data_IF_239944142835
#
_entry.id   IF_239944142835
#
_cell.length_a   1.000
_cell.length_b   1.000
_cell.length_c   1.000
_cell.angle_alpha   90.00
_cell.angle_beta   90.00
_cell.angle_gamma   90.00
#
_symmetry.space_group_name_H-M   'P 1'
#
loop_
_entity.id
_entity.type
_entity.pdbx_description
1 polymer ?
#
# COMPACT_ATOMS: atom_id res chain seq x y z
N UNK A 1 -27.81 -0.27 -32.41
CA UNK A 1 -28.01 -0.74 -31.41
C UNK A 1 -27.10 -2.07 -30.84
N UNK A 2 -26.38 -1.71 -30.39
CA UNK A 2 -25.15 -2.97 -30.04
C UNK A 2 -26.38 -4.35 -29.31
N UNK A 3 -26.34 -5.57 -29.95
CA UNK A 3 -26.89 -6.31 -29.28
C UNK A 3 -25.71 -6.51 -27.80
N UNK A 4 -26.38 -6.16 -27.20
CA UNK A 4 -26.12 -6.56 -25.56
C UNK A 4 -25.50 -8.12 -25.58
N UNK A 5 -24.47 -8.51 -25.29
CA UNK A 5 -23.84 -9.58 -25.22
C UNK A 5 -24.46 -10.26 -23.98
N UNK A 6 -24.86 -11.64 -24.16
CA UNK A 6 -25.89 -12.19 -22.68
C UNK A 6 -24.72 -12.32 -21.38
N UNK A 7 -24.83 -12.74 -20.30
CA UNK A 7 -24.11 -12.64 -18.90
C UNK A 7 -23.22 -13.96 -19.54
N UNK A 8 -22.20 -13.59 -18.88
CA UNK A 8 -21.19 -15.08 -18.91
C UNK A 8 -21.92 -16.51 -17.96
N UNK A 9 -21.69 -17.53 -18.37
CA UNK A 9 -22.70 -18.52 -17.27
C UNK A 9 -21.71 -18.60 -16.09
N UNK A 10 -22.60 -18.69 -15.05
CA UNK A 10 -21.53 -18.59 -13.40
C UNK A 10 -20.91 -19.90 -13.66
N UNK A 11 -19.51 -20.35 -12.79
CA UNK A 11 -19.04 -21.34 -12.30
C UNK A 11 -19.51 -21.71 -10.87
N UNK A 12 -19.80 -22.91 -10.87
CA UNK A 12 -19.93 -23.91 -9.70
C UNK A 12 -18.75 -23.86 -8.42
N UNK A 13 -18.23 -23.70 -7.96
CA UNK A 13 -16.98 -24.13 -6.86
C UNK A 13 -17.07 -25.38 -6.89
N UNK A 14 -15.55 -26.06 -6.71
CA UNK A 14 -15.89 -27.49 -6.03
C UNK A 14 -16.13 -27.59 -4.36
N UNK A 15 -17.24 -28.58 -4.64
CA UNK A 15 -17.49 -28.78 -3.37
C UNK A 15 -16.42 -29.93 -2.09
N UNK A 16 -15.47 -30.30 -3.30
CA UNK A 16 -14.52 -31.57 -2.43
C UNK A 16 -12.90 -30.90 -2.52
N UNK A 17 -12.18 -31.44 -2.41
CA UNK A 17 -10.99 -31.18 -3.12
C UNK A 17 -10.06 -30.57 -2.27
N UNK A 18 -10.94 -29.81 -1.11
CA UNK A 18 -9.95 -28.64 -0.55
C UNK A 18 -9.24 -29.33 1.08
N UNK A 19 -8.39 -28.56 1.59
CA UNK A 19 -7.63 -28.93 3.07
C UNK A 19 -8.75 -27.97 4.01
N UNK A 20 -9.15 -28.76 4.88
CA UNK A 20 -10.03 -28.30 6.10
C UNK A 20 -8.87 -27.96 7.42
N UNK A 21 -8.75 -26.75 7.56
CA UNK A 21 -8.28 -25.99 8.96
C UNK A 21 -8.95 -26.39 10.08
N UNK A 22 -8.23 -27.01 11.31
CA UNK A 22 -8.78 -27.10 12.78
C UNK A 22 -9.09 -25.76 13.28
N UNK A 23 -10.30 -25.77 13.98
CA UNK A 23 -10.83 -24.21 14.81
C UNK A 23 -10.09 -23.70 15.37
N UNK A 24 -8.88 -24.54 15.90
CA UNK A 24 -8.09 -23.87 17.14
C UNK A 24 -6.84 -23.10 16.33
N UNK A 25 -6.69 -23.13 14.96
CA UNK A 25 -5.91 -21.78 14.56
C UNK A 25 -6.36 -20.72 13.85
N UNK A 26 -6.17 -19.94 14.13
CA UNK A 26 -6.19 -18.05 13.27
C UNK A 26 -5.74 -18.19 11.91
N UNK A 27 -6.93 -17.80 10.62
CA UNK A 27 -6.10 -17.70 9.49
C UNK A 27 -6.09 -16.10 9.56
N UNK A 28 -5.03 -15.82 8.86
CA UNK A 28 -4.80 -14.53 7.91
C UNK A 28 -5.84 -13.17 9.03
N UNK A 29 -6.81 -12.62 8.27
CA UNK A 29 -7.31 -11.47 9.28
C UNK A 29 -7.96 -12.14 10.81
N UNK A 30 -7.87 -13.28 10.93
CA UNK A 30 -8.35 -13.59 12.54
C UNK A 30 -6.87 -13.38 13.54
N UNK A 31 -5.67 -12.85 12.76
CA UNK A 31 -4.59 -13.24 13.79
C UNK A 31 -4.52 -11.63 14.57
N UNK A 32 -5.45 -10.88 13.58
CA UNK A 32 -5.64 -9.27 14.01
C UNK A 32 -6.75 -9.22 15.68
N UNK A 33 -5.79 -8.44 16.65
CA UNK A 33 -6.19 -8.63 18.12
C UNK A 33 -7.89 -8.05 17.74
N UNK A 34 -8.20 -7.20 16.92
CA UNK A 34 -9.30 -6.50 16.79
C UNK A 34 -10.16 -7.28 15.94
N UNK A 35 -9.66 -8.65 15.45
CA UNK A 35 -10.48 -9.40 14.35
C UNK A 35 -12.13 -9.50 15.12
N UNK A 36 -13.34 -9.33 14.03
CA UNK A 36 -14.79 -9.28 14.80
C UNK A 36 -15.51 -10.42 13.93
N UNK A 37 -15.86 -11.11 14.30
CA UNK A 37 -16.36 -12.39 13.22
C UNK A 37 -17.85 -11.63 12.79
N UNK A 38 -18.12 -11.22 13.52
CA UNK A 38 -19.80 -10.44 13.41
C UNK A 38 -19.57 -9.08 12.61
N UNK A 39 -18.63 -8.66 12.07
CA UNK A 39 -18.39 -7.13 11.59
C UNK A 39 -17.50 -7.65 10.55
N UNK A 40 -16.95 -8.52 9.78
CA UNK A 40 -16.42 -9.35 8.83
C UNK A 40 -17.47 -9.68 8.00
N UNK A 41 -17.44 -9.48 6.93
CA UNK A 41 -18.70 -10.42 5.60
C UNK A 41 -17.43 -12.00 5.22
N UNK A 42 -18.58 -12.68 5.39
CA UNK A 42 -17.52 -13.86 4.85
C UNK A 42 -18.33 -14.18 3.62
N UNK A 43 -17.02 -13.39 2.26
CA UNK A 43 -17.41 -14.05 1.11
C UNK A 43 -17.39 -15.29 0.94
N UNK A 44 -18.72 -16.02 0.17
CA UNK A 44 -18.28 -17.41 -0.19
C UNK A 44 -17.18 -17.64 -1.67
N UNK A 45 -16.79 -18.47 -1.97
CA UNK A 45 -16.51 -18.90 -3.08
C UNK A 45 -17.87 -19.11 -4.34
N UNK A 46 -17.90 -18.23 -5.27
CA UNK A 46 -18.74 -18.91 -5.89
C UNK A 46 -20.29 -17.71 -6.02
N UNK A 47 -20.52 -17.27 -4.64
CA UNK A 47 -21.43 -15.99 -4.67
C UNK A 47 -21.28 -14.83 -5.38
N UNK A 48 -22.11 -14.49 -5.82
CA UNK A 48 -22.65 -13.17 -7.27
C UNK A 48 -23.38 -12.25 -6.25
N UNK A 49 -22.62 -11.34 -6.40
CA UNK A 49 -23.09 -9.87 -6.01
C UNK A 49 -23.61 -9.44 -7.33
N UNK A 50 -24.54 -8.35 -6.66
CA UNK A 50 -25.55 -7.34 -7.77
C UNK A 50 -25.79 -8.12 -8.58
N UNK A 51 -26.31 -9.40 -8.75
CA UNK A 51 -26.01 -10.43 -10.17
C UNK A 51 -25.46 -9.97 -11.09
N UNK A 52 -23.92 -9.51 -10.35
CA UNK A 52 -22.94 -9.46 -11.91
C UNK A 52 -21.36 -9.94 -11.45
N UNK A 53 -21.12 -9.87 -10.49
CA UNK A 53 -19.24 -9.99 -9.43
C UNK A 53 -19.90 -11.09 -9.06
N UNK A 54 -19.70 -12.42 -9.60
CA UNK A 54 -18.81 -13.69 -9.03
C UNK A 54 -17.78 -13.81 -7.98
N UNK A 55 -17.28 -14.01 -6.86
CA UNK A 55 -16.60 -14.23 -6.49
C UNK A 55 -16.00 -15.80 -6.66
N UNK A 56 -14.21 -15.61 -7.28
CA UNK A 56 -13.50 -16.91 -7.46
C UNK A 56 -12.36 -17.10 -6.51
N UNK A 57 -12.01 -16.47 -5.48
CA UNK A 57 -11.48 -16.98 -4.72
C UNK A 57 -10.67 -15.73 -3.89
N UNK A 58 -10.03 -15.71 -2.67
CA UNK A 58 -9.40 -14.43 -1.93
C UNK A 58 -8.15 -14.49 -2.78
N UNK A 59 -7.49 -12.97 -2.57
CA UNK A 59 -6.51 -12.46 -3.20
C UNK A 59 -5.51 -11.64 -1.98
N UNK A 60 -6.21 -11.59 -0.66
CA UNK A 60 -5.41 -11.38 0.38
C UNK A 60 -6.78 -10.19 1.35
N UNK A 61 -5.91 -9.87 2.30
CA UNK A 61 -6.38 -9.33 3.52
C UNK A 61 -5.85 -8.36 4.12
N UNK A 62 -6.30 -7.28 4.43
CA UNK A 62 -5.80 -6.43 5.41
C UNK A 62 -6.25 -6.05 6.57
N UNK A 63 -6.12 -4.76 7.57
CA UNK A 63 -6.53 -4.77 8.85
C UNK A 63 -7.98 -4.36 8.87
N UNK A 64 -9.05 -3.89 7.52
CA UNK A 64 -10.09 -3.54 8.22
C UNK A 64 -10.65 -4.15 6.34
N UNK A 65 -10.24 -4.97 5.80
CA UNK A 65 -11.30 -5.28 4.79
C UNK A 65 -10.20 -6.54 4.01
N UNK A 66 -10.97 -7.22 2.91
CA UNK A 66 -10.63 -8.47 1.98
C UNK A 66 -10.94 -8.43 1.07
N UNK A 67 -9.66 -8.78 0.27
CA UNK A 67 -9.77 -8.44 -1.67
C UNK A 67 -9.83 -9.86 -1.91
N UNK A 68 -10.94 -9.85 -3.17
CA UNK A 68 -11.01 -10.93 -3.86
C UNK A 68 -11.53 -10.87 -5.59
N UNK A 69 -10.92 -11.81 -6.35
CA UNK A 69 -10.89 -12.04 -7.37
C UNK A 69 -12.41 -12.28 -7.68
N UNK A 70 -12.89 -11.51 -8.71
CA UNK A 70 -14.28 -12.06 -9.25
C UNK A 70 -14.32 -11.99 -10.72
N UNK A 71 -15.53 -12.33 -11.60
CA UNK A 71 -15.59 -11.82 -12.55
C UNK A 71 -16.46 -11.20 -12.83
N UNK A 72 -16.94 -10.27 -13.51
CA UNK A 72 -17.57 -9.65 -14.44
C UNK A 72 -18.73 -10.54 -15.06
N UNK A 73 -19.80 -10.97 -14.75
CA UNK A 73 -20.80 -11.54 -15.35
C UNK A 73 -21.23 -11.13 -16.82
N UNK A 74 -21.01 -9.54 -16.49
CA UNK A 74 -22.12 -8.70 -17.58
C UNK A 74 -20.13 -7.89 -18.35
N UNK A 75 -19.42 -7.43 -17.82
CA UNK A 75 -18.03 -6.87 -18.38
C UNK A 75 -17.49 -8.14 -19.20
N UNK A 76 -17.56 -9.33 -18.72
CA UNK A 76 -17.00 -10.50 -19.27
C UNK A 76 -15.49 -10.25 -18.94
N UNK A 77 -14.73 -9.57 -18.06
CA UNK A 77 -14.06 -9.49 -17.52
C UNK A 77 -13.60 -9.80 -16.00
N UNK A 78 -12.28 -9.68 -15.87
CA UNK A 78 -12.27 -9.58 -14.16
C UNK A 78 -11.94 -8.67 -13.63
N UNK A 79 -12.14 -8.06 -12.14
CA UNK A 79 -12.36 -7.19 -11.61
C UNK A 79 -12.11 -8.10 -9.84
N UNK A 80 -11.55 -6.69 -8.78
CA UNK A 80 -11.41 -7.23 -8.11
C UNK A 80 -12.45 -6.58 -6.73
N UNK A 81 -12.50 -7.52 -5.99
CA UNK A 81 -13.92 -7.06 -5.36
C UNK A 81 -12.87 -6.53 -3.64
N UNK A 82 -13.17 -5.51 -2.88
CA UNK A 82 -12.86 -5.10 -1.71
C UNK A 82 -13.82 -4.87 -0.80
N UNK A 83 -14.11 -6.21 0.42
CA UNK A 83 -14.94 -5.85 1.23
C UNK A 83 -14.55 -5.28 2.65
N UNK A 84 -15.19 -4.73 3.04
CA UNK A 84 -14.79 -3.50 4.00
C UNK A 84 -15.22 -4.29 5.21
N UNK A 85 -14.67 -4.21 6.67
CA UNK A 85 -15.35 -4.26 7.89
C UNK A 85 -16.59 -2.95 8.31
N UNK A 86 -17.15 -3.87 9.34
CA UNK A 86 -18.89 -3.23 8.79
C UNK A 86 -18.70 -1.66 9.71
N UNK A 87 -18.71 -0.57 9.01
CA UNK A 87 -19.20 0.69 9.48
C UNK A 87 -17.50 1.00 9.29
N UNK A 88 -16.47 0.99 8.76
CA UNK A 88 -15.17 1.21 9.03
C UNK A 88 -15.21 2.54 7.72
N UNK A 89 -14.53 3.85 8.81
CA UNK A 89 -14.57 4.86 8.45
C UNK A 89 -13.37 4.73 6.78
N UNK A 90 -12.55 3.85 6.72
CA UNK A 90 -11.82 4.00 5.20
C UNK A 90 -12.37 3.77 4.32
N UNK A 91 -13.48 2.87 4.39
CA UNK A 91 -14.32 2.99 3.50
C UNK A 91 -15.10 3.56 2.78
N UNK A 92 -15.27 4.52 3.60
CA UNK A 92 -16.06 5.70 2.80
C UNK A 92 -15.25 6.59 2.44
N UNK A 93 -14.38 6.90 3.06
CA UNK A 93 -13.38 7.78 2.75
C UNK A 93 -12.70 7.35 1.57
N UNK A 94 -12.14 6.19 1.51
CA UNK A 94 -11.75 5.50 0.32
C UNK A 94 -12.68 6.12 -1.15
N UNK A 95 -13.64 5.51 -1.23
CA UNK A 95 -14.99 5.55 -2.08
C UNK A 95 -14.99 7.30 -2.33
N UNK A 96 -15.03 7.85 -1.41
CA UNK A 96 -14.93 9.31 -1.74
C UNK A 96 -13.98 9.91 -2.32
N UNK A 97 -13.37 9.61 -1.76
CA UNK A 97 -11.60 9.67 -2.73
C UNK A 97 -11.60 9.53 -4.67
N UNK A 98 -12.13 8.13 -4.14
CA UNK A 98 -12.24 7.71 -5.72
C UNK A 98 -13.11 8.41 -6.72
N UNK A 99 -14.61 8.98 -5.91
CA UNK A 99 -15.32 9.69 -6.91
C UNK A 99 -14.73 10.84 -6.98
N UNK A 100 -14.01 11.78 -6.12
CA UNK A 100 -13.53 13.04 -6.27
C UNK A 100 -12.28 12.90 -7.52
N UNK A 101 -11.58 11.76 -7.37
CA UNK A 101 -10.42 11.68 -8.53
C UNK A 101 -11.27 11.37 -9.37
N UNK A 102 -11.87 11.13 -10.04
CA UNK A 102 -12.97 10.85 -11.13
C UNK A 102 -13.40 12.47 -11.67
N UNK A 103 -13.50 12.93 -10.70
CA UNK A 103 -14.55 14.31 -11.04
C UNK A 103 -13.07 15.39 -12.07
N UNK A 104 -12.31 15.08 -11.79
CA UNK A 104 -10.96 16.23 -12.04
C UNK A 104 -10.37 15.80 -13.82
N UNK A 105 -11.26 16.75 -14.55
CA UNK A 105 -10.80 16.70 -15.66
C UNK A 105 -9.23 17.18 -16.35
N UNK A 106 -8.25 16.39 -16.90
CA UNK A 106 -7.07 16.50 -17.34
C UNK A 106 -6.65 15.76 -17.70
N UNK A 107 -5.87 15.86 -18.68
CA UNK A 107 -4.61 14.93 -19.68
C UNK A 107 -3.14 14.63 -18.92
N UNK A 108 -3.15 14.71 -17.09
CA UNK A 108 -1.99 14.87 -16.89
C UNK A 108 -2.37 13.01 -16.37
N UNK A 109 -0.69 12.60 -17.37
CA UNK A 109 -0.28 11.24 -17.16
C UNK A 109 -0.47 10.34 -16.28
N UNK A 110 -0.26 10.82 -15.30
CA UNK A 110 -0.38 10.56 -13.94
C UNK A 110 -1.75 9.63 -13.12
N UNK A 111 -2.82 10.28 -14.13
CA UNK A 111 -3.79 9.82 -13.60
C UNK A 111 -4.19 7.95 -14.18
N UNK A 112 -3.04 7.56 -14.86
CA UNK A 112 -3.04 6.70 -15.14
C UNK A 112 -2.32 5.33 -14.17
N UNK A 113 -2.02 5.72 -13.72
CA UNK A 113 -1.16 5.70 -12.36
C UNK A 113 -1.81 5.17 -10.94
N UNK A 114 -2.95 5.46 -10.70
CA UNK A 114 -4.22 5.39 -9.75
C UNK A 114 -5.05 4.78 -10.00
N UNK A 115 -5.52 3.66 -9.07
CA UNK A 115 -6.62 2.15 -9.19
C UNK A 115 -7.57 3.04 -9.54
N UNK A 116 -8.61 2.63 -10.42
CA UNK A 116 -10.05 2.89 -10.89
C UNK A 116 -10.63 2.04 -10.08
N UNK A 117 -11.63 3.44 -9.24
CA UNK A 117 -13.19 2.49 -8.88
C UNK A 117 -13.78 2.10 -10.08
N UNK A 118 -14.65 0.96 -10.22
CA UNK A 118 -15.28 0.77 -11.46
C UNK A 118 -17.02 0.79 -10.61
N UNK A 119 -17.14 0.00 -9.64
CA UNK A 119 -18.43 0.17 -9.15
C UNK A 119 -18.28 0.30 -7.74
N UNK A 120 -19.09 0.71 -6.66
CA UNK A 120 -19.28 0.57 -4.60
C UNK A 120 -21.16 0.41 -4.51
N UNK A 121 -21.03 -0.88 -3.50
CA UNK A 121 -22.93 -0.87 -3.31
C UNK A 121 -22.16 -1.43 -1.37
N UNK A 122 -23.23 -1.56 -1.27
CA UNK A 122 -23.20 -2.00 0.58
C UNK A 122 -24.03 -3.42 0.45
N UNK A 123 -23.45 -4.34 1.60
CA UNK A 123 -23.73 -5.62 1.77
C UNK A 123 -24.67 -5.55 2.90
N UNK A 124 -25.63 -6.13 3.14
CA UNK A 124 -26.15 -6.14 4.88
C UNK A 124 -25.16 -6.99 5.59
N UNK A 125 -24.48 -6.50 6.76
CA UNK A 125 -24.47 -7.36 8.13
C UNK A 125 -24.79 -6.98 9.39
N UNK A 126 -24.45 -8.11 10.03
CA UNK A 126 -24.98 -8.18 11.66
C UNK A 126 -24.75 -6.60 12.67
N UNK A 127 -23.75 -6.01 12.47
CA UNK A 127 -23.26 -4.78 12.98
C UNK A 127 -23.45 -3.49 12.28
N UNK A 128 -23.83 -3.93 11.16
CA UNK A 128 -23.99 -2.47 9.96
C UNK A 128 -23.82 -2.91 8.84
N UNK A 129 -24.09 -2.40 7.61
CA UNK A 129 -23.72 -2.72 6.29
C UNK A 129 -21.81 -2.50 6.25
N UNK A 130 -21.84 -3.06 5.00
CA UNK A 130 -20.40 -3.53 4.72
C UNK A 130 -19.87 -3.42 3.32
N UNK A 131 -19.29 -1.99 3.17
CA UNK A 131 -19.02 -1.30 1.80
C UNK A 131 -17.75 -2.24 0.85
N UNK A 132 -19.02 -1.88 -0.08
CA UNK A 132 -17.96 -2.95 -1.17
C UNK A 132 -17.27 -2.16 -2.44
N UNK A 133 -16.12 -1.75 -2.92
CA UNK A 133 -15.76 -1.42 -3.78
C UNK A 133 -14.93 -2.49 -4.70
N UNK A 134 -15.19 -2.18 -6.38
CA UNK A 134 -15.46 -3.00 -7.33
C UNK A 134 -14.23 -2.28 -8.01
N UNK A 135 -12.35 -2.85 -8.34
CA UNK A 135 -11.60 -2.39 -9.26
C UNK A 135 -11.62 -2.71 -10.34
N UNK A 136 -10.22 -2.53 -10.87
CA UNK A 136 -9.62 -3.09 -11.82
C UNK A 136 -8.75 -4.40 -10.71
N UNK A 137 -8.55 -5.29 -11.66
CA UNK A 137 -8.20 -6.59 -11.49
C UNK A 137 -6.30 -6.09 -11.54
N UNK A 138 -5.46 -6.27 -10.40
CA UNK A 138 -4.09 -5.86 -10.62
C UNK A 138 -3.02 -7.31 -10.42
N UNK A 139 -1.95 -6.82 -10.84
CA UNK A 139 -0.86 -8.01 -10.50
C UNK A 139 -0.52 -8.20 -8.91
N UNK A 140 0.72 -8.30 -8.98
CA UNK A 140 1.57 -8.63 -7.47
C UNK A 140 1.77 -7.20 -7.35
N UNK A 141 1.86 -6.98 -5.92
CA UNK A 141 2.21 -6.19 -4.93
C UNK A 141 3.88 -5.74 -5.17
N UNK A 142 4.50 -4.79 -4.95
CA UNK A 142 5.74 -4.39 -4.95
C UNK A 142 6.20 -5.00 -3.96
N UNK A 143 5.93 -5.28 -2.56
CA UNK A 143 6.15 -6.59 -1.63
C UNK A 143 6.17 -7.64 -1.85
N UNK A 144 5.19 -8.27 -2.93
CA UNK A 144 5.48 -9.50 -3.24
C UNK A 144 6.58 -10.00 -4.38
N UNK A 145 6.46 -8.37 -4.97
CA UNK A 145 7.80 -8.68 -6.06
C UNK A 145 9.34 -8.68 -5.05
N UNK A 146 9.44 -8.00 -3.92
CA UNK A 146 10.53 -8.30 -3.11
C UNK A 146 10.81 -9.12 -2.75
N UNK A 147 9.79 -9.66 -1.96
CA UNK A 147 9.53 -11.07 -1.49
C UNK A 147 10.15 -12.26 -2.09
N UNK A 148 9.37 -11.97 -3.45
CA UNK A 148 10.22 -13.75 -4.54
C UNK A 148 11.42 -13.20 -5.52
N UNK A 149 12.38 -12.13 -4.78
CA UNK A 149 13.63 -11.56 -5.49
C UNK A 149 14.66 -12.13 -4.86
N UNK A 150 15.70 -12.45 -5.44
CA UNK A 150 17.06 -13.01 -4.69
C UNK A 150 17.29 -12.30 -3.32
N UNK A 151 17.25 -12.49 -2.62
CA UNK A 151 17.90 -11.35 -1.16
C UNK A 151 16.87 -10.41 -0.40
N UNK A 152 15.80 -10.66 -1.36
CA UNK A 152 14.97 -9.59 -1.27
C UNK A 152 14.76 -8.28 -2.38
N UNK A 153 15.85 -8.33 -2.83
CA UNK A 153 16.05 -6.86 -3.37
C UNK A 153 15.96 -7.09 -4.92
N UNK A 154 14.96 -5.76 -5.20
CA UNK A 154 14.26 -5.33 -6.64
C UNK A 154 15.58 -5.00 -7.49
N UNK A 155 15.60 -5.37 -8.77
CA UNK A 155 16.47 -5.01 -9.84
C UNK A 155 16.57 -3.89 -10.36
N UNK A 156 17.40 -3.11 -10.14
CA UNK A 156 16.85 -1.59 -10.86
C UNK A 156 16.60 -0.87 -12.37
N UNK A 157 16.68 -2.11 -12.64
CA UNK A 157 16.02 -2.30 -14.01
C UNK A 157 14.56 -2.07 -13.76
N UNK A 158 14.18 -2.76 -12.33
CA UNK A 158 12.73 -2.68 -12.42
C UNK A 158 12.41 -1.60 -11.70
N UNK A 159 13.04 -1.50 -10.84
CA UNK A 159 12.58 -0.20 -9.39
C UNK A 159 12.65 1.19 -10.14
N UNK A 160 13.61 1.43 -10.93
CA UNK A 160 13.86 2.34 -11.45
C UNK A 160 12.38 2.78 -12.32
N UNK A 161 11.96 2.32 -13.09
CA UNK A 161 10.63 2.81 -13.72
C UNK A 161 9.38 2.59 -13.25
N UNK A 162 9.39 1.79 -12.24
CA UNK A 162 8.54 1.46 -10.99
C UNK A 162 8.14 2.76 -10.41
N UNK A 163 9.48 3.33 -9.48
CA UNK A 163 9.82 4.44 -8.65
C UNK A 163 9.01 5.46 -9.86
N UNK A 164 9.37 5.60 -11.29
CA UNK A 164 9.27 6.83 -12.06
C UNK A 164 7.83 6.82 -12.45
N UNK A 165 6.93 5.84 -12.20
CA UNK A 165 5.60 5.58 -12.92
C UNK A 165 5.10 6.03 -11.40
N UNK A 166 5.14 5.14 -10.46
CA UNK A 166 4.80 6.43 -9.12
C UNK A 166 5.01 7.64 -8.48
N UNK A 167 6.20 8.67 -9.19
CA UNK A 167 5.97 9.58 -8.63
C UNK A 167 5.30 10.38 -10.19
N UNK A 168 5.38 9.91 -11.23
CA UNK A 168 4.02 10.69 -12.08
C UNK A 168 2.86 10.18 -11.49
N UNK A 169 2.32 9.17 -10.59
CA UNK A 169 1.26 9.19 -9.92
C UNK A 169 0.94 10.69 -8.98
N UNK A 170 1.99 10.85 -8.21
CA UNK A 170 2.11 11.78 -6.92
C UNK A 170 2.30 12.72 -7.66
N UNK A 171 2.57 13.16 -8.53
CA UNK A 171 2.91 14.67 -9.10
C UNK A 171 1.28 14.89 -9.57
N UNK A 172 0.30 13.67 -10.34
CA UNK A 172 -0.57 14.34 -10.46
C UNK A 172 -1.82 14.15 -8.72
N UNK A 173 -1.59 13.56 -8.06
CA UNK A 173 -2.25 14.04 -7.21
C UNK A 173 -1.78 15.23 -6.19
N UNK A 174 -1.03 15.43 -6.21
CA UNK A 174 0.03 16.48 -5.16
C UNK A 174 -0.43 17.64 -5.85
N UNK A 175 -0.52 17.88 -7.40
CA UNK A 175 -0.40 19.20 -8.08
C UNK A 175 -1.87 19.06 -9.03
N UNK A 176 -2.33 18.71 -9.20
CA UNK A 176 -4.05 18.42 -9.91
C UNK A 176 -5.04 18.34 -8.86
N UNK A 177 -5.01 17.17 -8.02
CA UNK A 177 -6.00 16.45 -7.62
C UNK A 177 -5.96 17.01 -5.76
N UNK A 178 -5.03 17.66 -5.12
CA UNK A 178 -4.43 18.30 -4.26
C UNK A 178 -5.11 16.95 -2.78
N UNK A 179 -4.61 15.79 -3.25
CA UNK A 179 -4.79 14.65 -2.09
C UNK A 179 -3.51 14.37 -1.72
N UNK A 180 -3.23 14.19 -0.23
CA UNK A 180 -1.80 12.93 0.27
C UNK A 180 -1.99 11.77 0.05
N UNK A 181 -1.62 10.70 0.07
CA UNK A 181 -2.18 9.58 0.24
C UNK A 181 -2.18 8.93 1.28
N UNK A 182 -0.75 9.34 2.11
CA UNK A 182 -0.88 9.58 3.65
C UNK A 182 -0.55 7.52 4.06
N UNK A 183 -0.37 6.74 3.21
CA UNK A 183 -0.36 5.48 3.39
C UNK A 183 0.63 4.45 1.62
N UNK A 184 1.99 5.54 1.43
CA UNK A 184 2.91 4.92 0.48
C UNK A 184 3.19 4.05 1.60
N UNK A 185 3.64 2.52 0.69
CA UNK A 185 4.02 1.67 1.00
C UNK A 185 4.05 0.48 -0.19
N UNK A 186 5.01 -0.47 -0.18
CA UNK A 186 5.06 -1.50 -0.68
C UNK A 186 4.13 -2.31 -1.36
N UNK A 187 3.20 -2.86 -0.49
CA UNK A 187 1.96 -2.96 -0.13
C UNK A 187 1.01 -2.68 -1.28
N UNK A 188 0.60 -1.19 -1.33
CA UNK A 188 -0.18 -0.16 -1.94
C UNK A 188 0.10 0.38 -3.19
N UNK A 189 1.57 -0.61 -3.62
CA UNK A 189 1.64 -0.09 -5.39
C UNK A 189 1.83 -1.48 -6.06
N UNK A 190 1.00 -2.13 -7.01
CA UNK A 190 0.73 -3.31 -7.43
C UNK A 190 0.95 -2.77 -9.03
N UNK A 191 1.28 -4.21 -9.50
CA UNK A 191 1.32 -4.30 -11.27
C UNK A 191 0.37 -4.05 -11.93
N UNK A 192 -0.20 -3.34 -12.99
CA UNK A 192 -0.90 -3.10 -13.95
C UNK A 192 -0.92 -4.17 -14.83
N UNK A 193 -1.84 -5.26 -15.17
CA UNK A 193 -2.03 -6.53 -16.03
C UNK A 193 -2.63 -6.22 -17.31
N UNK A 194 -1.98 -6.23 -18.71
CA UNK A 194 -2.47 -6.00 -19.80
C UNK A 194 -3.37 -7.37 -20.30
N UNK A 195 -2.88 -8.49 -20.27
CA UNK A 195 -3.63 -9.27 -20.38
C UNK A 195 -4.52 -10.15 -18.75
N UNK A 196 -5.53 -11.30 -19.52
CA UNK A 196 -6.02 -11.84 -18.22
C UNK A 196 -5.66 -13.27 -18.13
N UNK A 197 -4.28 -13.51 -18.51
CA UNK A 197 -3.90 -14.85 -18.16
C UNK A 197 -3.67 -15.63 -17.03
N UNK A 198 -3.00 -14.57 -16.42
CA UNK A 198 -2.80 -15.07 -14.49
C UNK A 198 -3.84 -15.15 -13.75
N UNK A 199 -5.09 -14.00 -14.20
CA UNK A 199 -6.70 -14.66 -13.69
C UNK A 199 -7.50 -15.47 -14.19
N UNK A 200 -6.87 -16.05 -15.07
CA UNK A 200 -7.44 -17.50 -16.12
C UNK A 200 -6.56 -18.44 -15.50
N UNK A 201 -5.48 -18.30 -15.06
CA UNK A 201 -4.84 -19.54 -14.50
C UNK A 201 -5.48 -19.76 -13.14
N UNK A 202 -5.29 -18.44 -12.09
CA UNK A 202 -5.34 -18.34 -11.00
C UNK A 202 -7.37 -19.22 -10.68
N UNK A 203 -7.92 -18.70 -11.76
CA UNK A 203 -9.59 -19.21 -12.08
C UNK A 203 -9.50 -20.71 -12.13
N UNK A 204 -8.33 -20.85 -12.53
CA UNK A 204 -8.56 -22.31 -13.14
C UNK A 204 -7.81 -23.72 -11.74
N UNK A 205 -7.07 -23.18 -11.31
CA UNK A 205 -6.24 -23.65 -9.91
C UNK A 205 -7.43 -23.25 -9.02
N UNK A 206 -8.18 -22.38 -8.77
CA UNK A 206 -9.03 -22.86 -8.00
C UNK A 206 -10.10 -23.66 -8.00
N UNK A 207 -10.38 -24.39 -9.30
CA UNK A 207 -11.17 -25.26 -9.68
C UNK A 207 -10.04 -26.59 -9.28
N UNK A 208 -8.94 -27.04 -9.51
CA UNK A 208 -8.07 -27.77 -9.44
C UNK A 208 -8.05 -28.54 -8.38
N UNK A 209 -7.23 -26.95 -7.19
CA UNK A 209 -7.06 -27.63 -6.42
C UNK A 209 -7.14 -26.17 -5.11
N UNK A 210 -9.08 -26.73 -4.95
CA UNK A 210 -9.56 -25.36 -4.02
C UNK A 210 -8.51 -24.76 -2.99
N UNK A 211 -8.50 -23.24 -2.60
CA UNK A 211 -7.93 -23.20 -1.76
C UNK A 211 -8.39 -23.33 -0.17
N UNK A 212 -7.34 -23.53 0.87
CA UNK A 212 -7.17 -24.33 1.76
C UNK A 212 -8.57 -23.36 2.95
N UNK A 213 -9.01 -23.77 3.49
CA UNK A 213 -9.77 -23.36 4.14
C UNK A 213 -10.32 -23.56 5.59
N UNK A 214 -11.11 -22.63 6.76
CA UNK A 214 -11.71 -23.48 8.09
C UNK A 214 -13.09 -22.63 8.66
N UNK A 215 -14.03 -23.94 8.55
CA UNK A 215 -15.25 -24.19 8.80
C UNK A 215 -15.57 -23.85 10.20
N UNK A 216 -15.94 -22.59 10.20
CA UNK A 216 -16.81 -22.07 11.22
C UNK A 216 -17.85 -21.69 12.04
N UNK A 217 -18.90 -23.24 12.22
CA UNK A 217 -20.49 -23.06 11.66
C UNK A 217 -20.58 -22.76 10.37
N UNK A 218 -21.64 -21.54 10.12
CA UNK A 218 -22.10 -21.03 9.01
C UNK A 218 -20.75 -20.55 8.14
N UNK A 219 -19.91 -19.80 8.95
CA UNK A 219 -18.53 -19.43 8.42
C UNK A 219 -17.74 -19.77 7.36
N UNK A 220 -17.06 -19.66 6.43
CA UNK A 220 -15.83 -20.14 6.00
C UNK A 220 -15.26 -18.75 5.34
N UNK A 221 -13.75 -19.10 5.88
CA UNK A 221 -12.66 -18.24 5.80
C UNK A 221 -11.64 -19.18 4.97
N UNK A 222 -11.06 -18.41 4.16
CA UNK A 222 -10.48 -18.94 3.07
C UNK A 222 -9.08 -18.57 3.39
N UNK A 223 -8.20 -18.80 3.34
CA UNK A 223 -6.67 -18.95 2.67
C UNK A 223 -6.84 -17.99 1.42
N UNK A 224 -5.66 -16.86 1.29
CA UNK A 224 -5.28 -16.40 0.09
C UNK A 224 -4.19 -17.07 -0.61
N UNK A 225 -4.67 -16.55 -1.88
CA UNK A 225 -3.86 -17.45 -3.33
C UNK A 225 -2.95 -16.30 -3.84
N UNK A 226 -2.33 -16.19 -4.39
CA UNK A 226 -1.08 -15.40 -4.50
C UNK A 226 -1.52 -15.83 -5.94
N UNK A 227 -1.26 -14.57 -7.03
CA UNK A 227 -1.14 -14.23 -8.61
C UNK A 227 0.10 -15.15 -8.66
N UNK A 228 0.29 -15.61 -10.10
CA UNK A 228 1.27 -16.12 -10.76
C UNK A 228 2.44 -14.56 -11.00
N UNK A 229 4.09 -14.53 -11.01
CA UNK A 229 3.96 -13.01 -11.94
C UNK A 229 3.48 -12.70 -13.61
N UNK A 230 3.64 -12.23 -14.36
CA UNK A 230 2.37 -11.56 -15.00
C UNK A 230 4.26 -11.44 -16.10
N UNK A 231 3.82 -12.24 -17.16
CA UNK A 231 5.18 -11.79 -18.34
C UNK A 231 5.06 -10.39 -19.07
N UNK A 232 3.63 -9.64 -18.61
CA UNK A 232 3.76 -8.72 -19.39
C UNK A 232 3.53 -6.91 -18.39
N UNK A 233 3.86 -7.36 -17.34
CA UNK A 233 3.62 -5.89 -16.48
C UNK A 233 3.97 -4.95 -16.90
N UNK A 234 3.22 -4.01 -17.14
CA UNK A 234 3.66 -2.67 -17.73
C UNK A 234 3.68 -1.18 -17.14
N UNK A 235 3.35 -1.15 -16.60
CA UNK A 235 3.39 -0.39 -14.93
C UNK A 235 2.79 -0.40 -13.47
N UNK A 236 3.84 0.37 -12.76
CA UNK A 236 2.79 0.19 -11.44
C UNK A 236 0.87 1.17 -11.57
N UNK A 237 0.55 1.08 -10.16
CA UNK A 237 -0.49 1.81 -9.83
C UNK A 237 -0.74 1.77 -8.57
N UNK A 238 -1.31 3.22 -7.97
CA UNK A 238 -1.37 3.32 -6.67
C UNK A 238 -2.71 3.01 -6.16
N UNK A 239 -2.56 2.15 -4.93
CA UNK A 239 -3.91 1.89 -4.33
C UNK A 239 -3.64 2.26 -3.04
N UNK A 240 -5.19 1.75 -2.48
CA UNK A 240 -5.73 2.21 -1.31
C UNK A 240 -5.74 3.46 -0.84
N UNK A 241 -6.46 4.67 -0.96
CA UNK A 241 -6.58 5.33 -0.53
C UNK A 241 -7.67 5.79 1.03
N UNK A 242 -8.05 4.72 1.45
CA UNK A 242 -8.60 4.61 2.83
C UNK A 242 -8.22 5.87 3.61
N UNK A 243 -6.67 6.04 4.09
CA UNK A 243 -6.77 7.25 4.71
C UNK A 243 -6.25 8.60 4.29
N UNK A 244 -6.44 8.55 2.75
CA UNK A 244 -5.70 9.72 2.07
C UNK A 244 -6.56 10.84 2.58
N UNK A 245 -5.80 12.75 2.38
CA UNK A 245 -6.57 13.38 3.19
C UNK A 245 -6.45 14.88 1.65
N UNK A 246 -7.62 15.94 1.69
CA UNK A 246 -7.77 16.20 0.65
C UNK A 246 -7.47 17.72 1.12
N UNK A 247 -6.66 18.00 -0.34
CA UNK A 247 -6.68 19.64 0.08
C UNK A 247 -5.43 20.39 0.37
N UNK A 248 -4.86 21.10 -0.05
CA UNK A 248 -3.23 22.18 -0.24
C UNK A 248 -3.17 22.96 1.57
N UNK A 249 -4.02 22.23 2.08
CA UNK A 249 -4.03 22.76 3.82
C UNK A 249 -2.69 22.04 4.60
N UNK A 250 -2.04 22.51 5.19
CA UNK A 250 -1.29 21.67 6.56
C UNK A 250 -2.47 20.92 7.43
N UNK A 251 -2.14 19.49 7.38
CA UNK A 251 -2.80 18.83 8.11
C UNK A 251 -1.80 18.55 10.25
N UNK A 252 -2.78 17.79 10.68
CA UNK A 252 -2.06 17.44 11.76
C UNK A 252 -2.37 16.10 12.18
N UNK A 253 -2.50 15.30 13.26
CA UNK A 253 -2.37 13.74 13.73
C UNK A 253 -1.43 13.21 13.04
N UNK A 254 -1.74 11.53 13.44
CA UNK A 254 -0.95 10.26 13.15
C UNK A 254 -1.22 10.30 11.96
N UNK A 255 -0.66 9.86 11.00
CA UNK A 255 -0.51 9.03 9.64
C UNK A 255 0.49 8.40 9.47
N UNK A 256 0.25 7.25 8.40
CA UNK A 256 1.71 6.58 8.05
C UNK A 256 1.89 5.51 8.76
N UNK A 257 2.34 4.30 8.12
CA UNK A 257 2.96 3.22 8.46
C UNK A 257 3.99 3.35 9.61
N UNK A 258 4.08 2.72 11.10
CA UNK A 258 5.14 3.15 11.77
C UNK A 258 6.43 2.81 11.17
N UNK A 259 7.07 2.12 10.49
CA UNK A 259 7.94 2.13 9.30
C UNK A 259 8.49 3.02 9.05
N UNK A 260 7.25 3.80 8.62
CA UNK A 260 7.51 4.61 7.38
C UNK A 260 7.08 6.33 7.63
N UNK A 261 7.61 6.25 9.35
CA UNK A 261 6.83 7.72 9.57
C UNK A 261 7.43 8.74 9.02
N UNK A 262 7.04 10.07 8.60
CA UNK A 262 8.60 10.67 8.66
C UNK A 262 8.51 11.64 10.13
N UNK A 263 9.29 12.54 10.08
CA UNK A 263 9.95 13.15 11.00
C UNK A 263 8.81 14.28 11.96
N UNK A 264 7.77 15.10 10.91
CA UNK A 264 7.06 16.12 11.17
C UNK A 264 5.67 15.00 11.91
N UNK A 265 5.43 14.06 11.29
CA UNK A 265 4.96 13.52 12.08
C UNK A 265 5.09 12.69 13.51
N UNK A 266 6.22 12.63 13.33
CA UNK A 266 6.47 12.04 14.88
C UNK A 266 6.88 13.04 15.77
N UNK A 267 6.86 14.10 15.47
CA UNK A 267 7.99 15.67 16.47
C UNK A 267 6.11 15.95 16.69
N UNK A 268 5.16 16.04 15.69
CA UNK A 268 3.80 16.15 16.18
C UNK A 268 3.72 18.03 15.44
N UNK A 269 4.92 18.03 14.29
CA UNK A 269 4.49 19.10 13.47
C UNK A 269 3.57 18.96 12.66
N UNK A 270 2.74 20.12 11.95
CA UNK A 270 1.83 20.09 10.97
C UNK A 270 2.30 19.57 9.24
N UNK A 271 2.08 18.87 8.95
CA UNK A 271 2.07 18.22 7.52
C UNK A 271 1.26 18.50 6.55
N UNK A 272 2.33 18.08 5.21
CA UNK A 272 1.62 18.01 3.76
C UNK A 272 1.77 17.11 2.75
N UNK A 273 1.80 16.94 1.77
CA UNK A 273 2.44 16.44 0.74
C UNK A 273 3.52 15.52 0.95
N UNK A 274 4.55 16.49 1.34
CA UNK A 274 5.90 15.78 1.25
C UNK A 274 6.30 14.56 2.44
N UNK A 275 5.03 14.15 3.22
CA UNK A 275 5.14 12.86 3.86
C UNK A 275 5.33 11.56 3.08
N UNK A 276 4.18 12.04 1.61
CA UNK A 276 4.46 11.18 0.87
C UNK A 276 5.81 10.49 -0.06
N UNK A 277 6.33 11.82 -0.46
CA UNK A 277 7.43 12.00 -0.57
C UNK A 277 8.73 11.68 0.31
N UNK A 278 8.58 11.32 1.38
CA UNK A 278 9.24 10.62 2.60
C UNK A 278 9.12 9.05 2.46
N UNK A 279 7.98 8.89 2.54
CA UNK A 279 7.39 7.38 2.18
C UNK A 279 7.99 6.76 0.98
N UNK A 280 7.60 7.52 -0.32
CA UNK A 280 8.60 7.06 -1.68
C UNK A 280 10.42 6.69 -1.08
N UNK A 281 11.10 7.61 -0.55
CA UNK A 281 12.05 7.29 -0.29
C UNK A 281 12.48 6.19 0.52
N UNK A 282 11.73 5.79 1.81
CA UNK A 282 11.73 4.80 2.41
C UNK A 282 11.29 3.01 2.07
N UNK A 283 10.14 3.34 1.05
CA UNK A 283 9.76 2.28 -0.11
C UNK A 283 11.18 1.41 -1.17
N UNK A 284 11.93 3.03 -1.61
CA UNK A 284 12.69 2.78 -2.79
C UNK A 284 14.36 2.03 -1.63
N UNK A 285 14.03 2.38 -0.67
CA UNK A 285 15.44 2.28 -0.05
C UNK A 285 15.10 0.54 0.44
N UNK A 286 13.60 0.25 0.86
CA UNK A 286 13.39 -1.21 1.25
C UNK A 286 13.47 -2.63 0.19
N UNK A 287 12.99 -1.59 -1.04
CA UNK A 287 13.13 -2.35 -2.29
C UNK A 287 14.61 -2.60 -2.67
N UNK A 288 14.92 -1.77 -2.96
CA UNK A 288 17.11 -1.50 -3.31
C UNK A 288 17.65 -2.28 -1.93
N UNK A 289 17.56 -2.10 -1.08
CA UNK A 289 18.43 -2.76 0.19
C UNK A 289 18.16 -4.60 0.61
N UNK A 290 16.80 -4.71 0.35
CA UNK A 290 15.65 -5.79 0.79
C UNK A 290 15.53 -5.70 2.06
N UNK A 291 15.90 -4.79 3.01
CA UNK A 291 15.95 -4.47 4.41
C UNK A 291 14.82 -2.90 4.54
N UNK A 292 14.44 -3.45 5.42
CA UNK A 292 13.49 -2.02 5.97
C UNK A 292 14.68 -1.16 7.09
N UNK A 293 14.93 0.47 6.44
CA UNK A 293 15.55 1.35 6.70
C UNK A 293 15.29 1.55 8.31
N UNK A 294 14.53 1.60 8.49
CA UNK A 294 13.46 1.24 10.38
C UNK A 294 13.75 -0.25 10.62
N UNK A 295 14.13 -0.76 11.42
CA UNK A 295 14.06 -2.33 11.52
C UNK A 295 13.08 -2.80 12.87
N UNK A 296 12.99 -2.00 13.61
CA UNK A 296 11.65 -2.64 14.36
C UNK A 296 10.59 -1.78 15.08
N UNK A 297 9.57 -2.58 15.08
CA UNK A 297 8.66 -2.36 15.77
C UNK A 297 8.55 -2.88 16.81
N UNK A 298 9.23 -1.85 18.03
CA UNK A 298 9.17 -1.94 19.18
C UNK A 298 7.71 -2.60 19.93
N UNK A 299 7.21 -3.02 20.35
CA UNK A 299 6.30 -3.88 21.15
C UNK A 299 4.97 -2.30 22.18
N UNK A 300 5.75 -1.87 22.32
CA UNK A 300 4.58 -0.50 22.67
C UNK A 300 5.27 0.89 21.95
N UNK A 301 4.12 2.19 21.29
CA UNK A 301 4.25 2.87 20.46
C UNK A 301 5.21 3.98 21.14
N UNK A 302 5.04 4.30 22.56
CA UNK A 302 5.67 4.81 23.34
C UNK A 302 7.65 4.56 23.60
N UNK A 303 7.79 3.33 23.47
CA UNK A 303 9.44 2.88 23.06
C UNK A 303 9.58 2.73 21.70
N UNK A 304 8.78 2.83 21.07
CA UNK A 304 9.24 2.91 19.52
C UNK A 304 9.63 3.91 18.91
N UNK A 305 9.38 5.33 19.39
CA UNK A 305 9.52 6.80 18.82
C UNK A 305 10.95 7.15 19.08
N UNK A 306 11.26 6.77 20.27
CA UNK A 306 12.81 7.31 20.82
C UNK A 306 13.80 6.78 19.58
N UNK A 307 13.21 4.88 19.42
CA UNK A 307 13.93 4.34 18.51
C UNK A 307 14.39 5.16 17.01
N UNK A 308 13.16 5.01 17.10
CA UNK A 308 13.02 5.83 15.26
C UNK A 308 13.71 6.90 15.25
N UNK A 309 13.68 7.80 16.14
CA UNK A 309 14.05 9.62 16.26
C UNK A 309 16.19 9.22 16.14
N UNK A 310 16.33 7.95 17.14
CA UNK A 310 17.62 7.33 17.33
C UNK A 310 18.12 7.49 16.06
N UNK A 311 17.37 6.39 15.22
CA UNK A 311 17.69 5.96 13.58
C UNK A 311 17.74 6.88 12.74
N UNK A 312 16.50 8.24 13.07
CA UNK A 312 17.16 8.77 11.77
C UNK A 312 17.92 10.08 12.58
N UNK A 313 18.36 10.42 13.52
CA UNK A 313 19.94 10.50 13.90
C UNK A 313 20.99 9.98 13.17
N UNK A 314 20.68 8.93 13.43
CA UNK A 314 22.08 7.73 12.82
C UNK A 314 22.32 8.37 11.65
N UNK A 315 21.14 8.09 10.65
CA UNK A 315 21.45 8.07 9.10
C UNK A 315 21.54 9.78 8.82
N UNK A 316 20.85 10.80 9.13
CA UNK A 316 21.03 12.16 8.78
C UNK A 316 21.34 12.96 9.62
N UNK A 317 22.26 12.49 10.74
CA UNK A 317 22.66 13.61 11.49
C UNK A 317 21.37 14.07 12.57
N UNK A 318 21.75 15.30 13.82
CA UNK A 318 20.65 16.00 14.19
C UNK A 318 20.02 16.60 13.28
N UNK A 319 18.49 16.44 14.20
CA UNK A 319 17.73 17.61 13.23
C UNK A 319 17.97 19.35 13.81
N UNK A 320 17.80 19.78 12.56
CA UNK A 320 17.68 21.33 12.87
C UNK A 320 16.83 21.88 14.02
N UNK A 321 17.33 23.02 14.81
CA UNK A 321 16.75 23.46 15.90
C UNK A 321 15.56 24.06 15.97
N UNK A 322 15.54 24.49 15.06
CA UNK A 322 14.51 25.38 14.05
C UNK A 322 13.20 24.44 13.81
N UNK A 323 13.82 23.42 12.97
CA UNK A 323 12.27 22.43 12.88
C UNK A 323 12.19 22.07 13.87
N UNK A 324 12.53 21.91 15.31
CA UNK A 324 12.19 21.28 16.94
C UNK A 324 11.19 22.49 17.33
N UNK A 325 11.51 23.51 16.91
CA UNK A 325 10.90 24.96 17.79
C UNK A 325 9.52 24.36 17.11
N UNK A 326 9.53 23.66 15.74
CA UNK A 326 7.52 23.79 15.17
C UNK A 326 6.96 22.34 16.03
N UNK A 327 7.62 21.69 16.47
CA UNK A 327 7.06 20.22 16.85
C UNK A 327 5.98 20.49 18.17
N UNK A 328 5.29 20.03 18.33
CA UNK A 328 4.47 19.70 19.79
C UNK A 328 4.62 18.92 20.61
N UNK A 329 5.97 17.79 20.43
CA UNK A 329 6.57 16.81 21.01
C UNK A 329 7.96 16.71 20.95
N UNK A 330 8.60 17.93 20.32
CA UNK A 330 9.62 18.24 20.41
C UNK A 330 10.23 18.07 21.85
N UNK A 331 9.69 18.55 22.90
CA UNK A 331 10.66 18.67 23.76
C UNK A 331 10.90 17.81 24.90
N UNK A 332 10.12 16.38 24.41
CA UNK A 332 9.83 15.13 25.01
C UNK A 332 10.87 14.51 24.64
N UNK A 333 11.88 14.41 23.07
CA UNK A 333 12.77 13.53 22.81
C UNK A 333 13.83 14.88 22.76
N UNK A 334 14.05 16.05 23.01
CA UNK A 334 15.19 17.02 22.70
C UNK A 334 15.25 18.37 23.50
N UNK A 335 16.22 18.37 24.14
CA UNK A 335 16.51 19.63 25.12
C UNK A 335 16.38 20.81 23.99
N UNK A 336 16.70 22.12 24.82
CA UNK A 336 16.70 23.19 23.98
C UNK A 336 17.83 23.74 23.19
N UNK A 337 18.97 23.07 23.27
CA UNK A 337 19.97 23.14 21.99
C UNK A 337 19.60 21.97 21.24
N UNK A 338 18.79 21.45 21.28
CA UNK A 338 18.86 20.57 20.54
C UNK A 338 18.98 19.27 20.30
N UNK A 339 19.59 18.68 21.57
CA UNK A 339 20.60 17.28 22.24
C UNK A 339 19.07 16.85 21.90
N UNK A 340 19.75 15.51 21.27
CA UNK A 340 18.68 14.06 22.17
C UNK A 340 18.84 13.62 23.46
N UNK A 341 17.49 13.52 24.25
CA UNK A 341 17.66 12.90 25.53
C UNK A 341 17.58 11.96 26.19
N UNK A 342 16.72 10.97 24.97
CA UNK A 342 16.44 9.50 25.16
C UNK A 342 17.52 8.56 25.51
N UNK A 343 17.42 7.39 26.43
CA UNK A 343 18.60 6.66 27.03
C UNK A 343 18.52 5.50 25.56
N UNK A 344 18.36 6.20 24.41
CA UNK A 344 18.18 4.56 23.57
C UNK A 344 19.63 5.04 22.79
N UNK A 345 20.34 4.88 21.95
CA UNK A 345 21.41 4.62 22.04
C UNK A 345 21.62 5.06 20.33
N UNK A 346 22.00 6.19 19.79
CA UNK A 346 22.05 6.14 18.41
C UNK A 346 22.87 5.86 17.99
N UNK A 347 22.97 4.71 17.22
CA UNK A 347 23.96 3.96 16.32
C UNK A 347 25.13 4.81 15.74
N UNK A 348 26.31 4.04 15.54
CA UNK A 348 27.08 5.08 15.04
C UNK A 348 27.34 4.52 13.31
N UNK A 349 26.42 5.08 12.42
CA UNK A 349 26.20 4.60 11.18
C UNK A 349 25.71 5.88 10.57
N UNK A 350 25.97 5.49 9.34
CA UNK A 350 25.73 6.63 8.04
C UNK A 350 24.56 6.20 6.94
N UNK A 351 23.83 6.96 5.86
CA UNK A 351 23.53 6.16 4.56
C UNK A 351 24.58 5.31 4.11
N UNK A 352 25.30 5.99 3.92
CA UNK A 352 26.37 5.77 3.06
C UNK A 352 27.16 4.25 3.48
N UNK A 353 27.53 4.34 4.88
CA UNK A 353 27.53 2.87 5.56
C UNK A 353 26.38 1.83 5.42
N UNK A 354 25.33 2.20 5.10
CA UNK A 354 24.04 0.89 5.35
C UNK A 354 23.98 0.77 3.91
N UNK A 355 24.30 1.52 2.76
CA UNK A 355 23.62 1.00 1.52
C UNK A 355 24.85 0.04 0.85
N UNK A 356 24.76 -1.24 0.76
CA UNK A 356 25.59 -2.08 0.31
C UNK A 356 25.40 -2.88 -1.00
N UNK A 357 24.48 -2.26 -1.91
CA UNK A 357 24.37 -2.80 -3.09
C UNK A 357 24.56 -2.39 -4.54
N UNK A 358 25.64 -1.35 -4.10
CA UNK A 358 26.56 -0.20 -5.27
C UNK A 358 27.74 0.38 -4.79
N UNK A 359 28.65 0.86 -5.76
CA UNK A 359 29.55 1.12 -5.27
C UNK A 359 30.28 2.26 -6.48
N UNK A 360 30.96 3.28 -6.01
CA UNK A 360 31.61 4.33 -7.07
C UNK A 360 30.29 5.42 -7.33
N UNK A 361 30.38 5.88 -8.99
CA UNK A 361 29.20 6.17 -9.30
C UNK A 361 27.94 6.16 -8.94
N UNK A 362 27.62 5.14 -9.38
CA UNK A 362 26.19 4.06 -8.64
C UNK A 362 25.54 4.65 -7.73
N UNK A 363 26.64 4.16 -6.37
CA UNK A 363 26.22 4.65 -4.82
C UNK A 363 25.88 5.98 -4.59
N UNK A 364 26.87 6.87 -5.11
CA UNK A 364 27.02 8.40 -5.03
C UNK A 364 25.55 8.67 -5.79
N UNK A 365 24.79 8.18 -7.28
CA UNK A 365 23.88 8.43 -7.23
C UNK A 365 22.55 8.43 -6.79
N UNK A 366 22.77 7.02 -6.46
CA UNK A 366 21.36 6.59 -5.85
C UNK A 366 21.36 7.03 -4.29
N UNK A 367 22.55 7.28 -3.55
CA UNK A 367 22.23 8.11 -1.94
C UNK A 367 21.61 10.03 -2.75
N UNK A 368 22.57 10.51 -2.95
CA UNK A 368 21.93 11.66 -3.77
C UNK A 368 20.43 11.92 -3.80
N UNK A 369 19.86 10.65 -4.93
CA UNK A 369 18.66 10.90 -5.05
C UNK A 369 17.30 10.04 -4.14
N UNK A 370 18.03 9.53 -3.47
CA UNK A 370 17.48 8.99 -1.56
C UNK A 370 17.41 10.38 -1.05
N UNK A 371 18.55 11.35 -0.57
CA UNK A 371 18.64 12.65 0.16
C UNK A 371 17.80 12.92 -0.78
N UNK A 372 17.30 12.92 -1.81
CA UNK A 372 16.35 14.91 -2.19
C UNK A 372 14.99 14.23 -1.53
N UNK A 373 14.69 13.14 -0.70
CA UNK A 373 13.63 12.64 -0.34
C UNK A 373 13.90 12.51 1.08
N UNK A 374 14.78 11.87 1.55
CA UNK A 374 14.69 11.47 3.09
C UNK A 374 15.39 12.66 3.64
N UNK A 375 14.73 13.90 4.14
CA UNK A 375 15.13 14.78 4.94
C UNK A 375 14.46 15.33 5.78
N UNK A 376 15.18 15.31 7.35
CA UNK A 376 14.12 16.44 8.18
C UNK A 376 13.61 17.30 7.82
N UNK A 377 13.98 18.38 7.53
CA UNK A 377 12.81 19.59 7.02
C UNK A 377 12.20 19.23 6.02
N UNK A 378 10.64 19.00 5.72
CA UNK A 378 9.73 18.84 4.64
C UNK A 378 9.98 19.87 3.45
N UNK A 379 9.90 20.78 3.79
CA UNK A 379 9.97 21.88 2.62
C UNK A 379 11.85 21.70 1.98
N UNK A 380 12.07 20.50 2.54
CA UNK A 380 14.21 20.60 1.61
C UNK A 380 13.52 19.34 1.20
N UNK A 381 12.56 18.34 1.11
CA UNK A 381 12.67 17.33 0.47
C UNK A 381 12.04 17.66 -1.14
N UNK A 382 12.24 17.41 -2.20
CA UNK A 382 11.98 17.61 -3.44
C UNK A 382 10.57 17.01 -3.86
N UNK A 383 10.16 17.39 -4.99
CA UNK A 383 8.66 17.43 -5.42
C UNK A 383 8.61 16.42 -6.05
N UNK A 384 7.64 15.46 -6.65
CA UNK A 384 7.60 14.32 -7.15
C UNK A 384 7.95 14.69 -8.33
N UNK A 385 7.61 15.74 -9.14
CA UNK A 385 8.39 16.53 -10.41
C UNK A 385 9.96 16.48 -10.46
N UNK A 386 10.27 17.10 -9.60
CA UNK A 386 11.62 17.05 -9.52
C UNK A 386 12.81 15.81 -9.29
N UNK A 387 12.21 14.89 -8.74
CA UNK A 387 12.66 13.67 -8.63
C UNK A 387 12.46 12.88 -9.67
N UNK A 388 11.56 13.07 -10.35
CA UNK A 388 11.27 12.17 -11.80
C UNK A 388 12.23 12.68 -13.35
N UNK A 389 13.45 13.91 -12.54
CA UNK A 389 13.96 14.80 -13.10
C UNK A 389 15.24 13.96 -12.84
N UNK A 390 15.32 13.29 -11.62
CA UNK A 390 16.87 13.44 -11.26
C UNK A 390 17.56 11.94 -12.33
N UNK A 391 18.60 12.34 -12.46
CA UNK A 391 19.93 11.35 -12.96
C UNK A 391 19.79 10.04 -12.89
N UNK A 392 19.64 9.72 -11.48
CA UNK A 392 19.67 8.17 -10.79
C UNK A 392 18.64 7.16 -11.25
N UNK A 393 17.22 7.92 -11.62
CA UNK A 393 16.15 7.06 -12.08
C UNK A 393 15.80 7.44 -13.74
N UNK A 394 16.99 8.53 -14.20
CA UNK A 394 16.66 8.42 -16.22
C UNK A 394 17.96 8.16 -16.87
N UNK A 395 19.03 7.20 -16.30
CA UNK A 395 20.46 6.33 -16.22
C UNK A 395 19.73 5.02 -16.96
N UNK A 396 20.10 4.72 -17.29
CA UNK A 396 20.12 3.39 -18.29
C UNK A 396 21.08 2.32 -17.50
#
# INVERSE_FOLDING_TARGET
>A
MESQRAPSPQRLPPTDGFEVLDNAYLLEEETYSWYSPEETYHVQIGEVFQSRYQALGKLGFGSVSTAWLCRDLMGHEYVTLKVFVSGHRQAENEEKVYRYLKTIKTSHPGVAGIRSLRDSFQLPGKRGPHECLIHDALGLTLGEIREMSDGEKVSTDLLKPFTKCLLVALDFLHTKAHVVHTDIQEGNVMLAIKDDAIFKTFEQEEMDEPSLRKIDGDRIIYASRALDVPDDASHVVLCDFGDAQFGSKAYGGEVMPDLYRAPEIVLGIPWNEKIDIWAVGMMVWDLYEGKHMFKERLPSRMESVPAHIARMIALMGPPPVKLLKRGQFSDTFFDEDGNFTSDVKVEDTSLEEEEENSEGEQKTAFLKFLKGMVQWVPEERKTARELMNDPWINIR
#
